data_IF_960472870228
#
_entry.id   IF_960472870228
#
_cell.length_a   1.000
_cell.length_b   1.000
_cell.length_c   1.000
_cell.angle_alpha   90.00
_cell.angle_beta   90.00
_cell.angle_gamma   90.00
#
_symmetry.space_group_name_H-M   'P 1'
#
loop_
_entity.id
_entity.type
_entity.pdbx_description
1 polymer ?
#
# COMPACT_ATOMS: atom_id res chain seq x y z
N UNK A 1 21.81 -6.37 13.86
CA UNK A 1 23.09 -6.44 12.69
C UNK A 1 21.76 -7.40 11.85
N UNK A 2 21.30 -8.37 12.29
CA UNK A 2 20.23 -9.57 11.98
C UNK A 2 19.28 -8.73 10.99
N UNK A 3 18.18 -7.84 11.90
CA UNK A 3 17.50 -7.01 11.37
C UNK A 3 17.62 -6.14 10.45
N UNK A 4 18.83 -5.43 10.27
CA UNK A 4 19.42 -4.39 9.03
C UNK A 4 19.72 -5.49 7.54
N UNK A 5 19.95 -6.57 7.88
CA UNK A 5 20.62 -7.81 6.96
C UNK A 5 19.21 -8.41 6.30
N UNK A 6 18.65 -8.86 7.39
CA UNK A 6 17.45 -9.21 6.22
C UNK A 6 16.53 -8.05 5.57
N UNK A 7 16.42 -7.00 5.99
CA UNK A 7 15.81 -6.21 5.22
C UNK A 7 16.53 -5.62 4.21
N UNK A 8 17.79 -5.34 3.66
CA UNK A 8 18.77 -5.37 2.95
C UNK A 8 18.51 -6.61 1.68
N UNK A 9 18.22 -8.03 2.10
CA UNK A 9 17.89 -8.97 1.59
C UNK A 9 16.37 -9.27 0.85
N UNK A 10 15.83 -8.70 1.28
CA UNK A 10 14.04 -8.71 1.43
C UNK A 10 14.27 -7.51 0.20
N UNK A 11 14.75 -6.64 0.04
CA UNK A 11 14.88 -5.30 -0.45
C UNK A 11 15.14 -5.95 -1.80
N UNK A 12 16.61 -6.39 -1.82
CA UNK A 12 17.19 -6.48 -2.82
C UNK A 12 16.21 -7.99 -3.82
N UNK A 13 15.71 -8.99 -3.01
CA UNK A 13 14.94 -9.81 -3.77
C UNK A 13 13.54 -9.29 -4.96
N UNK A 14 13.05 -8.28 -4.17
CA UNK A 14 12.14 -7.19 -4.57
C UNK A 14 12.45 -6.59 -5.85
N UNK A 15 13.55 -6.03 -5.72
CA UNK A 15 14.62 -5.40 -6.71
C UNK A 15 15.09 -6.38 -8.41
N UNK A 16 14.91 -7.44 -7.61
CA UNK A 16 14.99 -8.70 -8.93
C UNK A 16 14.31 -8.95 -9.32
N UNK A 17 13.04 -8.92 -8.74
CA UNK A 17 11.63 -9.83 -9.09
C UNK A 17 11.33 -8.10 -10.23
N UNK A 18 11.49 -7.33 -9.82
CA UNK A 18 11.42 -6.01 -10.89
C UNK A 18 11.66 -6.03 -12.09
N UNK A 19 13.39 -6.38 -11.89
CA UNK A 19 14.14 -6.33 -13.55
C UNK A 19 13.54 -7.25 -14.63
N UNK A 20 13.44 -8.61 -13.96
CA UNK A 20 12.52 -9.47 -14.23
C UNK A 20 11.54 -9.29 -15.12
N UNK A 21 10.23 -8.40 -14.50
CA UNK A 21 9.17 -8.44 -14.63
C UNK A 21 8.81 -6.99 -15.72
N UNK A 22 10.16 -6.23 -15.38
CA UNK A 22 10.20 -5.40 -16.51
C UNK A 22 10.70 -5.42 -17.68
N UNK A 23 10.07 -5.67 -18.63
CA UNK A 23 10.03 -6.11 -20.31
C UNK A 23 10.29 -4.94 -20.84
N UNK A 24 10.72 -4.71 -21.88
CA UNK A 24 11.23 -3.50 -22.68
C UNK A 24 10.48 -3.65 -24.14
N UNK A 25 10.04 -2.64 -24.85
CA UNK A 25 9.31 -2.75 -25.93
C UNK A 25 7.67 -2.79 -25.75
N UNK A 26 7.28 -2.97 -24.59
CA UNK A 26 5.52 -2.00 -24.63
C UNK A 26 5.06 -0.82 -23.91
N UNK A 27 4.67 0.19 -24.72
CA UNK A 27 4.20 1.44 -24.24
C UNK A 27 3.17 0.73 -22.97
N UNK A 28 3.82 2.07 -21.66
CA UNK A 28 2.81 1.52 -20.28
C UNK A 28 1.73 2.65 -20.36
N UNK A 29 1.15 3.21 -20.91
CA UNK A 29 0.14 4.14 -20.80
C UNK A 29 -0.71 3.80 -19.78
N UNK A 30 -1.59 3.02 -19.44
CA UNK A 30 -1.35 2.72 -18.01
C UNK A 30 -1.52 1.96 -17.18
N UNK A 31 -1.82 1.83 -16.16
CA UNK A 31 -1.51 0.48 -14.91
C UNK A 31 -2.68 0.51 -13.91
N UNK A 32 -2.58 -0.63 -13.62
CA UNK A 32 -3.68 -1.02 -12.51
C UNK A 32 -3.12 -1.44 -11.51
N UNK A 33 -3.17 -0.56 -10.23
CA UNK A 33 -2.63 -0.69 -8.94
C UNK A 33 -2.92 -1.79 -8.30
N UNK A 34 -2.68 -2.70 -7.50
CA UNK A 34 -2.87 -3.43 -6.27
C UNK A 34 -2.41 -2.94 -5.05
N UNK A 35 -3.37 -2.95 -3.93
CA UNK A 35 -2.78 -2.84 -3.31
C UNK A 35 -3.21 -3.55 -1.70
N UNK A 36 -2.45 -4.78 -1.21
CA UNK A 36 -2.23 -5.56 0.02
C UNK A 36 -1.56 -4.81 1.09
N UNK A 37 -2.21 -4.72 2.26
CA UNK A 37 -1.16 -4.05 3.69
C UNK A 37 -2.24 -4.65 4.63
N UNK A 38 -1.66 -4.59 6.05
CA UNK A 38 -2.19 -5.18 6.98
C UNK A 38 -3.03 -4.69 7.37
N UNK A 39 -4.39 -5.07 7.96
CA UNK A 39 -5.07 -4.30 8.57
C UNK A 39 -4.80 -3.49 9.96
N UNK A 40 -5.94 -3.21 10.38
CA UNK A 40 -5.97 -2.13 11.37
C UNK A 40 -5.28 -3.17 12.84
N UNK A 41 -4.80 -3.45 13.74
CA UNK A 41 -3.75 -4.02 14.82
C UNK A 41 -4.22 -3.44 16.16
N UNK A 42 -4.43 -4.07 17.04
CA UNK A 42 -5.32 -3.45 19.00
C UNK A 42 -4.72 -4.41 19.15
N UNK A 43 -3.24 -4.42 20.08
CA UNK A 43 -2.66 -5.51 20.92
C UNK A 43 -2.89 -4.98 22.56
N UNK A 44 -2.38 -6.19 22.88
CA UNK A 44 -2.49 -5.64 24.54
C UNK A 44 -0.64 -4.54 24.65
N UNK A 45 -0.27 -4.89 24.04
CA UNK A 45 1.34 -4.16 23.63
C UNK A 45 1.31 -3.21 22.55
N UNK A 46 1.19 -2.31 22.15
CA UNK A 46 1.46 -1.60 20.46
C UNK A 46 2.55 -0.71 20.84
N UNK A 47 3.84 -1.27 19.48
CA UNK A 47 4.97 -0.24 19.58
C UNK A 47 4.58 0.49 18.65
N UNK A 48 6.10 1.06 18.19
CA UNK A 48 6.23 2.60 17.03
C UNK A 48 5.74 1.52 15.74
N UNK A 49 5.65 0.56 15.55
CA UNK A 49 5.26 -0.38 14.28
C UNK A 49 3.41 -0.58 14.21
N UNK A 50 3.23 -0.73 15.00
CA UNK A 50 1.43 -0.43 14.95
C UNK A 50 0.84 1.03 14.91
N UNK A 51 1.48 1.81 15.55
CA UNK A 51 1.34 3.14 15.08
C UNK A 51 0.98 3.26 13.66
N UNK A 52 2.58 3.17 13.26
CA UNK A 52 2.56 3.34 11.40
C UNK A 52 1.37 2.05 10.68
N UNK A 53 1.21 0.91 10.74
CA UNK A 53 0.57 0.29 10.40
C UNK A 53 -1.55 1.36 10.59
N UNK A 54 -1.37 1.30 11.84
CA UNK A 54 -2.90 2.22 12.06
C UNK A 54 -3.07 3.49 11.80
N UNK A 55 -1.99 4.10 11.62
CA UNK A 55 -1.93 5.61 10.76
C UNK A 55 -2.20 5.04 9.46
N UNK A 56 -1.45 4.47 8.73
CA UNK A 56 -2.01 4.07 7.16
C UNK A 56 -3.46 3.50 6.93
N UNK A 57 -4.24 2.94 7.56
CA UNK A 57 -5.16 1.97 7.98
C UNK A 57 -6.31 3.71 7.96
N UNK A 58 -5.75 4.71 8.73
CA UNK A 58 -6.79 5.69 8.66
C UNK A 58 -6.70 6.90 7.73
N UNK A 59 -5.52 6.61 7.04
CA UNK A 59 -5.37 7.50 5.46
C UNK A 59 -6.25 6.26 4.55
N UNK A 60 -6.21 5.29 4.69
CA UNK A 60 -7.15 4.92 3.84
C UNK A 60 -8.40 4.91 3.65
N UNK A 61 -8.90 4.45 4.55
CA UNK A 61 -10.23 4.78 4.89
C UNK A 61 -10.80 6.33 5.14
N UNK A 62 -9.90 7.39 5.16
CA UNK A 62 -10.39 8.47 5.15
C UNK A 62 -10.47 8.70 3.55
N UNK A 63 -9.40 8.06 2.61
CA UNK A 63 -9.58 8.36 1.33
C UNK A 63 -10.65 7.07 0.52
N UNK A 64 -10.85 6.23 1.29
CA UNK A 64 -12.37 5.23 0.73
C UNK A 64 -13.71 6.24 0.73
N UNK A 65 -13.42 7.02 2.21
CA UNK A 65 -15.04 7.67 2.50
C UNK A 65 -15.09 8.77 1.69
N UNK A 66 -14.27 9.58 1.54
CA UNK A 66 -13.94 10.65 0.56
C UNK A 66 -14.50 10.48 -0.46
N UNK A 67 -13.97 9.27 -1.34
CA UNK A 67 -14.32 8.84 -2.57
C UNK A 67 -15.17 8.60 -2.82
N UNK A 68 -16.09 7.47 -1.88
CA UNK A 68 -17.54 6.97 -1.85
C UNK A 68 -18.24 8.21 -1.86
N UNK A 69 -17.96 8.85 -1.00
CA UNK A 69 -19.14 10.54 -0.96
C UNK A 69 -19.13 11.20 -2.26
N UNK A 70 -17.88 11.63 -2.48
CA UNK A 70 -17.91 11.77 -3.94
C UNK A 70 -18.89 11.73 -4.87
N UNK A 71 -18.51 10.10 -5.33
CA UNK A 71 -19.33 9.07 -6.21
C UNK A 71 -20.94 9.35 -5.82
N UNK A 72 -21.34 9.46 -4.37
CA UNK A 72 -22.91 9.58 -4.08
C UNK A 72 -23.09 10.53 -4.38
N UNK A 73 -22.49 11.98 -4.25
CA UNK A 73 -22.42 13.30 -4.41
C UNK A 73 -23.00 13.36 -6.44
N UNK A 74 -22.39 13.05 -7.21
CA UNK A 74 -22.15 13.25 -8.15
C UNK A 74 -23.22 12.26 -8.75
N UNK A 75 -24.06 11.17 -8.18
CA UNK A 75 -25.17 10.67 -8.64
C UNK A 75 -25.98 11.18 -8.41
N UNK A 76 -26.23 11.80 -7.03
CA UNK A 76 -27.31 12.63 -6.92
C UNK A 76 -27.80 13.99 -7.40
N UNK A 77 -26.47 14.49 -7.94
CA UNK A 77 -26.34 16.05 -8.63
C UNK A 77 -26.87 15.56 -10.48
N UNK A 78 -27.10 14.59 -10.93
CA UNK A 78 -27.63 13.86 -11.82
C UNK A 78 -29.17 13.81 -12.18
#
# INVERSE_FOLDING_TARGET
MAKGVYARVFHWLVSKCNLTLDQKGLDRDYFIGVLDIAGFEIFDFNSFEQLWINFVNEKLQQFFNHHMFILEQEEYAR
#
